data_IF_391911988530
#
_entry.id   IF_391911988530
#
_cell.length_a   1.000
_cell.length_b   1.000
_cell.length_c   1.000
_cell.angle_alpha   90.00
_cell.angle_beta   90.00
_cell.angle_gamma   90.00
#
_symmetry.space_group_name_H-M   'P 1'
#
loop_
_entity.id
_entity.type
_entity.pdbx_description
1 polymer ?
#
# COMPACT_ATOMS: atom_id res chain seq x y z
N UNK A 1 5.86 21.02 5.38
CA UNK A 1 5.32 19.65 4.69
C UNK A 1 3.97 19.32 4.58
N UNK A 2 3.86 19.38 3.24
CA UNK A 2 2.80 18.95 2.30
C UNK A 2 1.90 17.88 2.32
N UNK A 3 2.42 16.51 2.90
CA UNK A 3 1.41 15.80 3.54
C UNK A 3 0.13 16.00 3.95
N UNK A 4 -0.18 16.61 5.00
CA UNK A 4 -1.29 17.15 5.82
C UNK A 4 -2.30 17.94 4.98
N UNK A 5 -1.89 18.43 3.74
CA UNK A 5 -2.70 19.21 3.25
C UNK A 5 -3.42 18.05 2.12
N UNK A 6 -3.12 17.42 1.86
CA UNK A 6 -3.44 16.18 0.65
C UNK A 6 -5.08 15.63 1.42
N UNK A 7 -5.41 16.08 2.53
CA UNK A 7 -6.96 15.39 2.92
C UNK A 7 -7.81 16.29 2.27
N UNK A 8 -7.58 17.61 2.09
CA UNK A 8 -8.41 18.64 1.15
C UNK A 8 -8.09 18.59 -0.21
N UNK A 9 -7.53 17.31 -0.98
CA UNK A 9 -7.64 17.13 -2.53
C UNK A 9 -7.68 15.90 -2.63
N UNK A 10 -8.32 15.03 -1.93
CA UNK A 10 -8.82 13.73 -2.19
C UNK A 10 -10.13 13.55 -2.67
N UNK A 11 -9.85 12.86 -3.59
CA UNK A 11 -10.94 12.47 -4.54
C UNK A 11 -12.02 12.28 -3.95
N UNK A 12 -13.60 13.02 -4.08
CA UNK A 12 -14.76 13.57 -3.58
C UNK A 12 -15.43 11.63 -3.71
N UNK A 13 -15.02 10.70 -4.41
CA UNK A 13 -15.36 10.01 -5.29
C UNK A 13 -14.68 8.17 -4.28
N UNK A 14 -14.23 7.38 -4.81
CA UNK A 14 -13.23 6.48 -4.10
C UNK A 14 -12.07 6.63 -4.06
N UNK A 15 -11.46 7.12 -2.79
CA UNK A 15 -10.23 8.01 -2.77
C UNK A 15 -8.57 6.89 -2.55
N UNK A 16 -9.13 5.32 -1.59
CA UNK A 16 -8.58 5.10 -0.98
C UNK A 16 -8.21 5.54 -0.06
N UNK A 17 -8.69 6.55 0.46
CA UNK A 17 -8.59 7.55 1.90
C UNK A 17 -6.83 7.89 1.79
N UNK A 18 -6.43 7.78 3.34
CA UNK A 18 -4.90 8.15 3.36
C UNK A 18 -3.96 7.18 2.27
N UNK A 19 -4.25 6.18 1.89
CA UNK A 19 -3.52 5.16 1.16
C UNK A 19 -3.39 5.75 -0.05
N UNK A 20 -4.58 6.08 -0.79
CA UNK A 20 -4.39 7.36 -1.85
C UNK A 20 -3.87 8.24 -2.22
N UNK A 21 -3.70 8.91 -1.05
CA UNK A 21 -3.11 10.57 -1.31
C UNK A 21 -1.59 10.19 -0.49
N UNK A 22 -0.73 9.07 0.17
CA UNK A 22 0.02 8.67 -0.06
C UNK A 22 1.15 8.40 -1.18
N UNK A 23 0.53 7.69 -2.21
CA UNK A 23 0.81 7.10 -3.13
C UNK A 23 1.38 8.48 -4.03
N UNK A 24 0.15 9.16 -4.06
CA UNK A 24 0.55 10.61 -5.07
C UNK A 24 1.95 11.29 -4.66
N UNK A 25 1.71 11.38 -3.25
CA UNK A 25 2.48 12.04 -2.42
C UNK A 25 4.06 11.87 -2.72
N UNK A 26 3.99 10.94 -2.79
CA UNK A 26 5.71 9.83 -2.99
C UNK A 26 5.94 10.19 -4.25
N UNK A 27 5.20 9.87 -5.16
CA UNK A 27 5.36 10.37 -6.62
C UNK A 27 5.47 11.73 -6.90
N UNK A 28 5.49 12.83 -6.29
CA UNK A 28 5.19 14.25 -5.85
C UNK A 28 6.58 14.48 -5.59
N UNK A 29 7.25 13.75 -4.75
CA UNK A 29 8.42 14.20 -3.73
C UNK A 29 9.35 13.30 -4.67
N UNK A 30 9.47 12.16 -4.57
CA UNK A 30 10.62 11.42 -5.34
C UNK A 30 10.70 11.96 -6.75
N UNK A 31 10.12 11.73 -7.68
CA UNK A 31 10.40 12.04 -8.92
C UNK A 31 9.28 13.99 -9.19
N UNK A 32 9.53 14.70 -8.48
CA UNK A 32 8.99 15.90 -9.29
C UNK A 32 8.87 16.48 -10.66
N UNK A 33 9.76 15.57 -11.36
CA UNK A 33 10.25 16.31 -12.82
C UNK A 33 8.79 15.52 -14.02
N UNK A 34 8.14 14.76 -13.04
CA UNK A 34 7.57 13.49 -13.93
C UNK A 34 6.02 14.22 -14.31
N UNK A 35 6.36 15.22 -14.39
CA UNK A 35 4.35 16.06 -14.31
C UNK A 35 3.60 15.68 -15.08
N UNK A 36 3.85 14.98 -16.39
CA UNK A 36 2.84 14.42 -17.08
C UNK A 36 2.01 12.61 -16.45
N UNK A 37 3.03 12.35 -15.84
CA UNK A 37 2.91 10.83 -14.98
C UNK A 37 1.24 11.39 -13.78
N UNK A 38 2.29 12.25 -13.09
CA UNK A 38 1.82 12.69 -11.63
C UNK A 38 0.43 13.39 -12.11
N UNK A 39 0.06 14.01 -13.39
CA UNK A 39 -1.36 14.68 -13.99
C UNK A 39 -2.08 13.39 -14.32
N UNK A 40 -2.09 12.25 -14.93
CA UNK A 40 -2.02 11.13 -15.51
C UNK A 40 -2.60 10.42 -14.53
N UNK A 41 -1.84 9.80 -13.45
CA UNK A 41 -2.44 9.19 -12.29
C UNK A 41 -3.33 9.99 -11.40
N UNK A 42 -3.10 11.33 -11.11
CA UNK A 42 -4.03 12.42 -10.41
C UNK A 42 -5.27 12.42 -11.02
N UNK A 43 -5.39 11.91 -12.75
CA UNK A 43 -6.65 12.18 -13.32
C UNK A 43 -7.28 10.63 -13.05
N UNK A 44 -6.48 9.40 -12.97
CA UNK A 44 -7.07 8.45 -12.84
C UNK A 44 -8.01 8.42 -11.19
N UNK A 45 -7.07 8.97 -10.37
CA UNK A 45 -7.67 8.80 -9.30
C UNK A 45 -8.90 9.38 -8.69
N UNK A 46 -8.94 10.86 -8.98
CA UNK A 46 -10.58 11.95 -9.35
C UNK A 46 -11.39 11.13 -9.86
N UNK A 47 -11.08 10.38 -10.88
CA UNK A 47 -11.96 9.14 -11.76
C UNK A 47 -12.30 8.10 -11.42
N UNK A 48 -11.62 7.57 -10.21
CA UNK A 48 -11.98 6.67 -9.53
C UNK A 48 -13.11 6.32 -8.38
N UNK A 49 -14.36 5.62 -8.92
CA UNK A 49 -15.74 5.68 -8.07
C UNK A 49 -15.73 4.36 -7.79
N UNK A 50 -14.96 3.11 -7.86
CA UNK A 50 -15.01 1.63 -7.19
C UNK A 50 -13.72 1.34 -7.18
N UNK A 51 -13.57 0.10 -6.26
CA UNK A 51 -12.35 0.02 -6.36
C UNK A 51 -11.41 -0.91 -7.56
N UNK A 52 -12.34 -1.07 -8.43
CA UNK A 52 -11.35 -2.00 -9.32
C UNK A 52 -10.41 -0.71 -10.58
N UNK A 53 -11.16 0.41 -10.38
CA UNK A 53 -10.87 1.95 -11.22
C UNK A 53 -9.36 2.16 -10.45
N UNK A 54 -10.07 2.35 -8.74
CA UNK A 54 -8.50 2.61 -7.97
C UNK A 54 -7.59 1.77 -8.49
N UNK A 55 -7.84 0.67 -8.65
CA UNK A 55 -6.04 0.12 -8.78
C UNK A 55 -5.63 0.40 -10.20
N UNK A 56 -6.28 1.14 -11.11
CA UNK A 56 -6.14 1.57 -12.00
C UNK A 56 -5.24 2.83 -11.71
N UNK A 57 -5.68 3.32 -11.07
CA UNK A 57 -4.56 4.96 -10.07
C UNK A 57 -3.58 4.27 -9.13
N UNK A 58 -3.48 2.96 -8.85
CA UNK A 58 -2.60 2.24 -8.21
C UNK A 58 -1.38 1.96 -9.17
N UNK A 59 -1.71 1.45 -9.71
CA UNK A 59 -0.99 0.54 -10.69
C UNK A 59 -0.02 2.00 -11.68
N UNK A 60 -0.56 2.81 -12.18
CA UNK A 60 0.27 4.34 -12.70
C UNK A 60 1.02 4.75 -11.57
N UNK A 61 0.46 4.60 -10.18
CA UNK A 61 1.93 5.42 -9.81
C UNK A 61 3.11 4.32 -9.16
N UNK A 62 3.01 3.05 -9.16
CA UNK A 62 3.72 2.00 -9.33
C UNK A 62 4.33 2.21 -10.94
N UNK A 63 3.84 2.15 -11.55
CA UNK A 63 4.79 2.41 -12.66
C UNK A 63 5.54 3.73 -13.14
N UNK A 64 4.92 4.52 -12.42
CA UNK A 64 6.02 5.86 -12.79
C UNK A 64 6.81 5.67 -11.88
N UNK A 65 6.81 5.08 -10.60
CA UNK A 65 8.02 4.62 -9.50
C UNK A 65 8.81 4.00 -10.25
N UNK A 66 8.61 2.85 -10.92
CA UNK A 66 9.18 1.57 -11.47
C UNK A 66 9.85 0.33 -10.54
N UNK A 67 11.12 0.53 -10.74
CA UNK A 67 11.41 -0.60 -9.92
C UNK A 67 12.50 0.32 -8.88
N UNK A 68 12.75 1.19 -8.62
CA UNK A 68 13.28 2.01 -7.94
C UNK A 68 12.34 2.35 -6.92
N UNK A 69 13.38 2.10 -5.00
CA UNK A 69 12.80 1.88 -4.36
C UNK A 69 13.59 2.69 -2.78
N UNK A 70 14.80 3.72 -3.34
CA UNK A 70 15.47 3.99 -2.16
C UNK A 70 16.23 5.69 -3.18
N UNK A 71 15.83 6.45 -2.46
CA UNK A 71 16.22 8.08 -3.16
C UNK A 71 16.75 8.33 -1.87
N UNK A 72 17.68 8.47 -1.73
CA UNK A 72 18.69 8.89 -0.55
C UNK A 72 18.41 10.33 -0.47
N UNK A 73 18.13 10.16 1.21
CA UNK A 73 18.07 11.66 1.90
C UNK A 73 16.21 11.90 1.28
N UNK A 74 15.63 10.79 1.51
CA UNK A 74 14.03 11.16 0.99
C UNK A 74 13.31 10.45 1.50
N UNK A 75 12.95 8.88 0.66
CA UNK A 75 12.31 7.92 1.05
C UNK A 75 13.06 6.53 0.52
N UNK A 76 12.60 5.66 1.45
CA UNK A 76 13.05 3.98 1.22
C UNK A 76 11.63 3.31 1.05
N UNK A 77 11.22 2.42 0.45
CA UNK A 77 10.19 1.82 0.11
C UNK A 77 11.14 0.57 0.24
N UNK A 78 10.03 -0.38 1.65
CA UNK A 78 10.42 -1.82 1.75
C UNK A 78 9.79 -2.77 0.69
N UNK A 79 10.45 -4.09 0.53
CA UNK A 79 9.77 -5.22 0.04
C UNK A 79 8.46 -5.44 0.72
N UNK A 80 7.65 -6.26 0.09
CA UNK A 80 6.48 -6.78 0.38
C UNK A 80 6.95 -7.84 1.53
N UNK A 81 6.53 -7.98 2.96
CA UNK A 81 7.00 -8.73 3.95
C UNK A 81 8.03 -8.38 4.24
N UNK A 82 8.83 -7.52 4.12
CA UNK A 82 9.74 -7.12 4.67
C UNK A 82 9.70 -5.74 5.55
N UNK A 83 8.71 -5.14 5.58
CA UNK A 83 8.59 -4.39 6.86
C UNK A 83 8.11 -4.71 8.49
N UNK A 84 8.51 -4.65 9.60
CA UNK A 84 7.84 -5.21 10.64
C UNK A 84 6.18 -5.54 11.27
N UNK A 85 5.34 -4.96 9.95
CA UNK A 85 3.74 -4.97 10.11
C UNK A 85 3.79 -5.46 8.86
N UNK A 86 2.90 -6.55 9.05
CA UNK A 86 2.30 -7.38 7.42
C UNK A 86 0.88 -7.60 7.96
N UNK A 87 -0.20 -7.16 6.54
CA UNK A 87 -1.57 -7.56 6.38
C UNK A 87 -1.57 -9.03 6.70
N UNK A 88 -2.47 -9.56 7.78
CA UNK A 88 -3.22 -10.32 8.25
C UNK A 88 -3.36 -11.48 7.70
N UNK A 89 -4.41 -10.76 6.19
CA UNK A 89 -5.33 -11.59 5.32
C UNK A 89 -4.10 -12.71 4.35
N UNK A 90 -2.92 -11.88 3.96
CA UNK A 90 -1.98 -12.27 3.38
C UNK A 90 -1.17 -13.87 3.82
N UNK A 91 -1.32 -14.20 5.00
CA UNK A 91 -0.98 -15.68 5.80
C UNK A 91 -2.39 -16.38 7.00
N UNK A 92 -3.51 -16.07 6.77
CA UNK A 92 -4.66 -15.95 7.35
C UNK A 92 -4.23 -15.83 8.67
N UNK A 93 -3.63 -14.99 9.14
CA UNK A 93 -3.81 -14.62 10.97
C UNK A 93 -2.26 -15.73 10.95
N UNK A 94 -1.45 -16.06 10.08
CA UNK A 94 -0.27 -16.64 10.84
C UNK A 94 0.72 -16.26 11.07
N UNK A 95 1.73 -16.26 12.14
CA UNK A 95 3.07 -15.40 12.19
C UNK A 95 3.86 -16.01 12.62
N UNK A 96 5.00 -15.53 12.51
CA UNK A 96 6.36 -16.22 12.60
C UNK A 96 7.30 -15.55 14.12
N UNK A 97 8.52 -16.14 14.29
CA UNK A 97 9.45 -15.18 15.25
C UNK A 97 10.09 -13.40 14.49
N UNK A 98 9.95 -13.85 13.11
CA UNK A 98 10.43 -12.38 12.30
C UNK A 98 9.05 -11.50 12.40
N UNK A 99 7.96 -11.33 12.55
CA UNK A 99 6.56 -10.69 12.70
C UNK A 99 6.84 -9.77 13.88
N UNK A 100 6.97 -8.88 14.05
CA UNK A 100 6.37 -7.39 15.06
C UNK A 100 5.13 -7.78 15.23
N UNK A 101 3.92 -6.75 13.83
CA UNK A 101 2.92 -6.87 14.07
C UNK A 101 2.18 -7.66 12.69
N UNK A 102 1.17 -7.94 13.15
CA UNK A 102 0.12 -7.95 12.00
C UNK A 102 -1.03 -6.75 11.72
N UNK A 103 -1.07 -6.47 10.54
CA UNK A 103 -1.79 -5.04 10.50
C UNK A 103 -3.25 -5.34 10.03
N UNK A 104 -4.25 -5.08 10.83
CA UNK A 104 -5.92 -4.89 10.01
C UNK A 104 -6.31 -5.59 11.30
N UNK A 105 -6.21 -5.29 12.76
CA UNK A 105 -6.39 -4.97 13.76
C UNK A 105 -7.15 -3.66 13.94
N UNK A 106 -8.65 -3.30 13.22
CA UNK A 106 -9.45 -2.61 13.35
C UNK A 106 -10.23 -2.13 14.74
N UNK A 107 -10.94 -2.66 15.30
CA UNK A 107 -11.66 -3.28 16.42
C UNK A 107 -11.00 -3.38 17.78
N UNK A 108 -12.04 -2.95 18.66
CA UNK A 108 -11.30 -2.92 20.13
C UNK A 108 -11.79 -3.98 20.96
N UNK A 109 -12.09 -4.68 19.93
CA UNK A 109 -12.77 -6.77 20.42
C UNK A 109 -11.93 -7.62 19.36
N UNK A 110 -11.32 -8.98 20.17
CA UNK A 110 -10.94 -9.62 19.53
C UNK A 110 -11.47 -10.80 19.33
N UNK A 111 -13.00 -10.55 18.94
CA UNK A 111 -14.50 -11.76 18.25
C UNK A 111 -14.75 -11.30 17.67
N UNK A 112 -14.39 -10.38 16.20
CA UNK A 112 -15.06 -10.03 15.13
C UNK A 112 -15.16 -11.29 14.11
N UNK A 113 -15.99 -10.99 12.63
CA UNK A 113 -16.01 -11.99 11.78
C UNK A 113 -14.17 -12.83 11.32
N UNK A 114 -13.21 -12.90 12.48
CA UNK A 114 -12.26 -12.68 11.69
C UNK A 114 -11.44 -13.33 12.92
N UNK A 115 -10.69 -15.17 12.82
CA UNK A 115 -9.68 -15.20 14.00
C UNK A 115 -8.72 -14.35 14.22
N UNK A 116 -8.65 -13.51 15.14
CA UNK A 116 -7.63 -12.51 15.14
C UNK A 116 -6.13 -13.31 15.87
N UNK A 117 -5.03 -13.12 15.73
CA UNK A 117 -3.84 -13.76 16.15
C UNK A 117 -3.88 -13.27 17.42
N UNK A 118 -4.30 -12.95 18.52
CA UNK A 118 -4.25 -12.50 19.39
C UNK A 118 -5.04 -13.24 20.41
N UNK A 119 -5.13 -13.77 21.48
CA UNK A 119 -5.62 -14.07 22.51
C UNK A 119 -6.73 -13.05 23.40
N UNK A 120 -5.93 -11.98 23.40
CA UNK A 120 -6.71 -11.06 24.55
C UNK A 120 -5.67 -9.59 23.82
N UNK A 121 -6.42 -8.45 24.40
CA UNK A 121 -6.00 -6.90 23.62
C UNK A 121 -4.39 -6.89 24.46
N UNK A 122 -3.85 -6.41 23.27
CA UNK A 122 -2.09 -6.30 23.66
C UNK A 122 -2.09 -5.50 24.96
N UNK A 123 -1.31 -5.57 25.81
CA UNK A 123 -1.43 -4.47 27.06
C UNK A 123 0.20 -3.80 27.08
N UNK A 124 0.45 -2.69 26.40
CA UNK A 124 1.41 -1.74 26.41
C UNK A 124 2.66 -1.76 27.56
N UNK A 125 2.20 -2.44 28.55
CA UNK A 125 2.68 -1.93 29.99
C UNK A 125 3.63 -3.22 29.99
N UNK A 126 3.05 -4.56 29.40
CA UNK A 126 3.82 -5.69 29.80
C UNK A 126 4.63 -5.56 28.71
N UNK A 127 4.78 -4.87 27.88
CA UNK A 127 5.50 -4.75 26.54
C UNK A 127 7.49 -3.96 26.84
N UNK A 128 7.19 -3.73 28.04
CA UNK A 128 8.92 -3.06 28.71
C UNK A 128 9.92 -4.06 28.27
N UNK A 129 9.93 -5.13 28.00
CA UNK A 129 11.35 -6.09 27.54
C UNK A 129 10.97 -7.49 26.48
N UNK A 130 9.83 -7.03 25.79
CA UNK A 130 9.85 -7.82 24.64
C UNK A 130 8.62 -7.93 24.34
N UNK A 131 7.70 -9.19 23.72
CA UNK A 131 6.76 -9.26 23.09
C UNK A 131 5.66 -9.99 24.53
N UNK A 132 5.95 -9.92 25.71
CA UNK A 132 5.02 -10.70 26.75
C UNK A 132 3.57 -10.01 26.64
N UNK A 133 2.92 -8.73 26.58
CA UNK A 133 2.06 -7.81 26.49
C UNK A 133 1.21 -8.05 24.83
N UNK A 134 1.99 -8.71 24.06
CA UNK A 134 1.09 -9.05 22.83
C UNK A 134 0.42 -10.58 22.64
N UNK A 135 -0.22 -11.41 23.91
CA UNK A 135 -0.40 -12.32 23.81
C UNK A 135 -1.00 -13.26 22.28
N UNK A 136 -0.28 -13.32 22.00
CA UNK A 136 -0.63 -14.35 20.30
C UNK A 136 -0.99 -15.52 20.68
N UNK A 137 -1.50 -16.04 19.60
CA UNK A 137 -2.22 -17.51 19.55
C UNK A 137 -0.86 -18.25 18.91
N UNK A 138 -0.73 -18.72 20.17
CA UNK A 138 0.39 -19.90 19.75
C UNK A 138 0.68 -20.88 18.89
N UNK A 139 -0.74 -21.60 18.87
CA UNK A 139 -1.56 -22.12 17.57
C UNK A 139 -1.62 -21.80 16.08
N UNK A 140 -1.38 -20.36 15.95
CA UNK A 140 -1.50 -19.21 14.66
C UNK A 140 0.34 -19.35 14.57
N UNK A 141 1.37 -19.93 15.34
CA UNK A 141 2.56 -19.66 14.95
C UNK A 141 2.96 -20.79 14.17
N UNK A 142 3.99 -19.73 13.12
CA UNK A 142 4.66 -21.01 12.11
C UNK A 142 5.79 -20.37 11.73
N UNK A 143 6.74 -21.59 10.77
CA UNK A 143 7.60 -21.50 10.45
C UNK A 143 7.84 -20.30 9.38
N UNK A 144 9.07 -19.95 9.20
CA UNK A 144 9.43 -18.64 8.23
C UNK A 144 9.37 -19.18 6.62
N UNK A 145 9.40 -20.73 6.72
CA UNK A 145 9.12 -21.21 5.42
C UNK A 145 7.89 -21.64 5.02
N UNK A 146 6.86 -21.85 5.77
CA UNK A 146 5.60 -21.52 5.70
C UNK A 146 5.06 -20.09 4.98
N UNK A 147 5.62 -19.28 6.39
CA UNK A 147 5.05 -17.84 5.88
C UNK A 147 5.42 -17.32 4.31
N UNK A 148 6.46 -17.65 3.99
CA UNK A 148 7.28 -17.99 2.55
C UNK A 148 6.46 -18.31 1.65
N UNK A 149 6.05 -19.39 1.48
CA UNK A 149 4.85 -20.44 1.05
C UNK A 149 3.70 -19.45 0.83
N UNK A 150 3.31 -19.05 2.09
CA UNK A 150 1.58 -18.47 2.01
C UNK A 150 1.71 -16.76 1.27
N UNK A 151 3.21 -16.87 1.46
CA UNK A 151 3.05 -15.31 1.01
C UNK A 151 2.84 -15.52 -0.97
N UNK A 152 3.85 -16.65 -1.04
CA UNK A 152 4.01 -16.38 -2.83
C UNK A 152 2.57 -17.07 -3.19
N UNK A 153 1.84 -17.92 -2.34
CA UNK A 153 0.67 -18.32 -2.84
C UNK A 153 -0.67 -16.93 -2.45
N UNK A 154 -0.24 -15.90 -2.16
CA UNK A 154 -1.14 -14.98 -1.92
C UNK A 154 -0.71 -13.83 -2.91
N UNK A 155 0.41 -13.90 -3.21
CA UNK A 155 1.01 -13.22 -4.59
C UNK A 155 0.54 -13.75 -5.85
N UNK A 156 0.86 -14.94 -5.99
CA UNK A 156 -0.32 -15.58 -7.17
C UNK A 156 -1.96 -15.34 -6.93
N UNK A 157 -2.11 -15.75 -5.86
CA UNK A 157 -3.83 -15.31 -6.04
C UNK A 157 -4.40 -13.93 -6.09
N UNK A 158 -3.79 -12.91 -5.59
CA UNK A 158 -3.44 -11.67 -5.95
C UNK A 158 -3.66 -10.97 -7.42
N UNK A 159 -2.43 -11.96 -8.08
CA UNK A 159 -2.46 -11.37 -9.19
C UNK A 159 -3.52 -11.83 -10.40
N UNK A 160 -4.25 -13.28 -10.24
CA UNK A 160 -5.11 -13.55 -10.66
C UNK A 160 -6.62 -12.85 -10.07
N UNK A 161 -6.33 -12.34 -9.09
CA UNK A 161 -7.71 -11.44 -8.96
C UNK A 161 -7.78 -10.41 -8.99
N UNK A 162 -6.47 -9.56 -9.35
CA UNK A 162 -6.29 -8.63 -9.85
C UNK A 162 -7.20 -7.90 -10.90
N UNK A 163 -8.12 -6.92 -10.46
CA UNK A 163 -8.92 -6.04 -11.66
C UNK A 163 -8.86 -5.79 -12.63
N UNK A 164 -9.62 -6.04 -14.10
CA UNK A 164 -9.14 -5.81 -15.03
C UNK A 164 -9.10 -4.61 -15.99
N UNK A 165 -9.83 -3.75 -14.96
CA UNK A 165 -9.93 -2.32 -15.37
C UNK A 165 -9.04 -1.34 -14.46
N UNK A 166 -8.07 -2.49 -12.93
CA UNK A 166 -7.15 -1.92 -12.52
C UNK A 166 -5.94 -1.54 -13.73
N UNK A 167 -5.76 -2.32 -14.53
CA UNK A 167 -4.62 -2.85 -15.52
C UNK A 167 -4.32 -2.11 -16.24
N UNK A 168 -4.73 -1.09 -16.28
CA UNK A 168 -4.51 0.54 -16.89
C UNK A 168 -2.84 1.13 -17.42
N UNK A 169 -2.53 1.03 -18.11
CA UNK A 169 -1.21 1.50 -18.57
C UNK A 169 -1.91 3.43 -19.09
N UNK A 170 -1.44 4.32 -17.96
CA UNK A 170 -1.28 5.44 -18.32
C UNK A 170 -0.96 5.85 -19.83
N UNK A 171 -0.12 6.10 -20.23
CA UNK A 171 0.69 6.63 -21.38
C UNK A 171 -0.47 6.07 -22.66
N UNK A 172 -1.36 4.97 -22.67
CA UNK A 172 -2.18 4.62 -23.29
C UNK A 172 -3.53 5.14 -23.19
N UNK A 173 -3.56 5.92 -21.80
CA UNK A 173 -5.62 6.59 -22.03
C UNK A 173 -5.11 7.98 -21.37
N UNK A 174 -3.93 8.40 -21.23
CA UNK A 174 -3.81 9.56 -20.96
C UNK A 174 -3.41 10.03 -22.04
N UNK A 175 -3.51 11.52 -22.44
CA UNK A 175 -2.30 12.29 -23.14
C UNK A 175 -0.88 12.57 -23.41
N UNK A 176 -0.10 11.97 -23.71
CA UNK A 176 1.38 12.04 -23.51
C UNK A 176 2.35 13.77 -23.71
N UNK A 177 2.22 14.10 -24.76
CA UNK A 177 2.69 15.22 -25.42
C UNK A 177 1.33 16.15 -26.02
N UNK A 178 0.35 15.88 -26.12
CA UNK A 178 -0.90 16.73 -26.50
C UNK A 178 -1.45 17.99 -25.97
N UNK A 179 -0.84 17.53 -24.54
CA UNK A 179 -1.34 18.93 -23.50
C UNK A 179 -0.12 19.70 -23.31
N UNK A 180 0.71 19.86 -23.79
CA UNK A 180 2.41 20.52 -23.31
C UNK A 180 3.02 20.67 -25.01
N UNK A 181 2.85 20.30 -25.55
CA UNK A 181 3.65 19.95 -27.06
C UNK A 181 3.68 22.15 -27.35
N UNK A 182 4.82 22.58 -28.08
CA UNK A 182 6.17 21.72 -27.98
C UNK A 182 6.91 22.11 -26.43
N UNK A 183 6.47 22.40 -25.28
CA UNK A 183 7.13 23.07 -24.42
C UNK A 183 6.64 22.06 -23.37
N UNK A 184 6.43 20.81 -23.89
CA UNK A 184 6.61 19.73 -22.43
C UNK A 184 7.59 19.75 -21.18
N UNK A 185 8.91 19.99 -21.72
CA UNK A 185 10.44 20.03 -21.18
C UNK A 185 10.42 21.49 -19.97
N UNK A 186 10.22 22.80 -20.81
CA UNK A 186 10.12 23.74 -20.36
C UNK A 186 9.30 24.16 -18.88
N UNK A 187 8.90 23.55 -18.31
CA UNK A 187 8.59 23.46 -17.16
C UNK A 187 9.27 22.73 -16.18
N UNK A 188 10.27 23.44 -15.81
CA UNK A 188 11.37 23.00 -15.03
C UNK A 188 11.02 24.23 -13.39
#
# INVERSE_FOLDING_TARGET
MNWANMQYTQSKNFSGADNGALQLHILQTVIPGARAEIKACKKLWNLANNYERYMGYVTCVKTALGATRIWPGKLRILRRGHAWIRDWFLTTDSWSARDFMLHGWKAQNISSSWESPFKKVPVPDECIGGYAGWNWRTEKRISVEEVRSQLAQAEKSGGVAFPKEGRVLAHLTEPDVGECYPECDYWT
#
